data_IF_152571311021
#
_entry.id   IF_152571311021
#
_cell.length_a   1.000
_cell.length_b   1.000
_cell.length_c   1.000
_cell.angle_alpha   90.00
_cell.angle_beta   90.00
_cell.angle_gamma   90.00
#
_symmetry.space_group_name_H-M   'P 1'
#
loop_
_entity.id
_entity.type
_entity.pdbx_description
1 polymer ?
#
# COMPACT_ATOMS: atom_id res chain seq x y z
N UNK A 1 46.30 3.25 10.64
CA UNK A 1 45.18 4.29 9.80
C UNK A 1 45.78 5.01 8.20
N UNK A 2 46.92 5.20 8.54
CA UNK A 2 47.13 6.65 7.46
C UNK A 2 47.14 6.09 6.11
N UNK A 3 47.57 4.48 6.18
CA UNK A 3 47.67 3.61 4.59
C UNK A 3 45.95 3.73 3.68
N UNK A 4 45.16 3.58 4.49
CA UNK A 4 43.87 3.12 4.15
C UNK A 4 43.26 5.02 3.84
N UNK A 5 43.50 5.94 4.08
CA UNK A 5 43.00 7.20 3.82
C UNK A 5 44.00 7.72 2.47
N UNK A 6 45.04 7.17 2.40
CA UNK A 6 45.95 7.53 1.51
C UNK A 6 45.41 6.56 0.19
N UNK A 7 45.22 4.94 0.27
CA UNK A 7 44.70 4.37 -0.58
C UNK A 7 43.41 5.08 -0.86
N UNK A 8 42.68 5.36 -0.55
CA UNK A 8 40.98 6.25 -0.69
C UNK A 8 41.02 7.16 -1.37
N UNK A 9 42.32 8.32 -1.01
CA UNK A 9 42.29 9.44 -1.82
C UNK A 9 43.02 9.13 -3.07
N UNK A 10 43.82 7.79 -3.34
CA UNK A 10 44.24 7.67 -4.45
C UNK A 10 43.44 6.80 -5.62
N UNK A 11 42.29 6.25 -5.14
CA UNK A 11 41.36 5.51 -5.79
C UNK A 11 40.23 6.43 -6.32
N UNK A 12 39.67 7.70 -5.53
CA UNK A 12 39.29 9.04 -5.87
C UNK A 12 40.00 9.55 -7.42
N UNK A 13 41.18 9.67 -6.90
CA UNK A 13 42.21 10.19 -7.90
C UNK A 13 41.99 9.53 -9.67
N UNK A 14 41.92 7.88 -9.05
CA UNK A 14 42.20 7.47 -10.35
C UNK A 14 41.06 7.43 -10.86
N UNK A 15 39.78 7.55 -10.24
CA UNK A 15 38.61 7.62 -10.89
C UNK A 15 37.90 9.09 -11.80
N UNK A 16 38.34 10.31 -11.09
CA UNK A 16 38.85 11.20 -11.53
C UNK A 16 39.69 11.32 -13.21
N UNK A 17 40.34 10.28 -12.82
CA UNK A 17 41.27 10.60 -14.89
C UNK A 17 40.55 9.51 -15.60
N UNK A 18 39.20 8.73 -15.21
CA UNK A 18 38.35 8.12 -16.15
C UNK A 18 36.94 8.29 -16.47
N UNK A 19 36.56 9.83 -16.43
CA UNK A 19 35.62 10.19 -16.03
C UNK A 19 34.13 9.61 -16.80
N UNK A 20 34.19 9.12 -17.61
CA UNK A 20 33.26 8.52 -18.57
C UNK A 20 33.34 7.63 -17.95
N UNK A 21 34.51 6.06 -17.98
CA UNK A 21 34.39 4.91 -17.43
C UNK A 21 33.36 5.09 -16.30
N UNK A 22 33.90 5.92 -14.80
CA UNK A 22 33.28 5.91 -13.59
C UNK A 22 32.04 6.44 -13.91
N UNK A 23 31.62 6.93 -14.54
CA UNK A 23 30.03 7.36 -14.92
C UNK A 23 29.26 6.19 -15.22
N UNK A 24 29.41 5.36 -16.30
CA UNK A 24 28.84 4.15 -16.78
C UNK A 24 28.48 3.40 -15.65
N UNK A 25 29.99 3.21 -14.86
CA UNK A 25 29.99 1.88 -13.75
C UNK A 25 29.18 2.58 -12.73
N UNK A 26 29.31 3.98 -11.82
CA UNK A 26 28.26 4.22 -10.88
C UNK A 26 27.02 4.38 -11.47
N UNK A 27 26.29 4.54 -12.56
CA UNK A 27 24.99 4.56 -13.22
C UNK A 27 23.96 3.30 -12.98
N UNK A 28 25.14 2.41 -13.74
CA UNK A 28 24.53 0.77 -13.64
C UNK A 28 24.69 0.40 -12.03
N UNK A 29 25.80 0.47 -11.64
CA UNK A 29 25.64 0.57 -10.05
C UNK A 29 24.10 1.16 -9.02
N UNK A 30 24.14 2.13 -9.57
CA UNK A 30 22.87 3.01 -8.97
C UNK A 30 21.81 2.35 -9.47
N UNK A 31 21.58 1.86 -10.56
CA UNK A 31 20.30 1.15 -11.53
C UNK A 31 20.39 0.18 -10.95
N UNK A 32 21.07 -1.19 -10.90
CA UNK A 32 21.32 -1.96 -9.89
C UNK A 32 20.98 -2.55 -8.44
N UNK A 33 21.23 -1.52 -7.76
CA UNK A 33 20.28 -1.28 -6.50
C UNK A 33 19.48 -0.99 -6.06
N UNK A 34 19.20 0.72 -6.81
CA UNK A 34 17.85 1.29 -6.95
C UNK A 34 16.66 0.63 -7.36
N UNK A 35 17.03 -0.39 -8.77
CA UNK A 35 15.55 -1.60 -9.08
C UNK A 35 15.55 -2.61 -8.15
N UNK A 36 16.59 -2.65 -7.72
CA UNK A 36 16.52 -3.76 -6.74
C UNK A 36 15.83 -3.51 -5.17
N UNK A 37 15.61 -2.30 -4.72
CA UNK A 37 15.59 -1.48 -4.24
C UNK A 37 14.09 -1.22 -3.72
N UNK A 38 13.53 -0.70 -4.87
CA UNK A 38 12.09 -0.11 -5.35
C UNK A 38 11.52 -1.21 -5.34
N UNK A 39 11.78 -3.07 -5.84
CA UNK A 39 11.08 -4.11 -6.08
C UNK A 39 11.00 -4.43 -4.73
N UNK A 40 12.04 -4.32 -3.67
CA UNK A 40 11.60 -4.87 -2.47
C UNK A 40 10.85 -3.59 -1.43
N UNK A 41 10.59 -2.49 -1.74
CA UNK A 41 10.07 -1.51 -1.01
C UNK A 41 8.66 -1.68 -1.32
N UNK A 42 8.06 -1.98 -2.35
CA UNK A 42 7.31 -2.07 -2.92
C UNK A 42 6.43 -3.70 -2.10
N UNK A 43 7.35 -4.80 -2.30
CA UNK A 43 6.99 -5.72 -1.83
C UNK A 43 7.16 -5.76 -0.02
N UNK A 44 7.53 -5.15 0.52
CA UNK A 44 7.58 -4.74 1.72
C UNK A 44 6.44 -3.82 2.51
N UNK A 45 5.87 -2.84 1.67
CA UNK A 45 4.92 -1.79 1.83
C UNK A 45 3.52 -2.89 1.70
N UNK A 46 3.54 -3.68 0.92
CA UNK A 46 2.25 -4.49 0.45
C UNK A 46 2.47 -6.06 1.10
N UNK A 47 3.28 -6.73 1.08
CA UNK A 47 3.37 -8.48 1.65
C UNK A 47 4.11 -8.47 2.99
N UNK A 48 5.23 -7.81 3.12
CA UNK A 48 5.65 -7.75 4.78
C UNK A 48 5.07 -6.87 5.87
N UNK A 49 4.62 -5.87 5.33
CA UNK A 49 4.51 -5.34 6.43
C UNK A 49 2.42 -5.11 7.03
N UNK A 50 2.70 -6.25 8.09
CA UNK A 50 1.22 -6.84 8.07
C UNK A 50 0.36 -5.49 7.82
N UNK A 51 -0.71 -5.71 7.80
CA UNK A 51 -1.79 -4.52 7.69
C UNK A 51 -2.31 -4.58 9.09
N UNK A 52 -2.55 -2.94 9.39
CA UNK A 52 -2.61 -2.31 10.86
C UNK A 52 -4.02 -2.94 11.44
N UNK A 53 -4.36 -3.95 10.75
CA UNK A 53 -5.77 -4.88 11.64
C UNK A 53 -5.30 -5.94 11.88
N UNK A 54 -6.50 -6.31 12.55
CA UNK A 54 -6.24 -8.09 13.03
C UNK A 54 -6.79 -9.08 12.38
N UNK A 55 -6.15 -9.89 12.04
CA UNK A 55 -6.19 -11.75 11.57
C UNK A 55 -6.46 -11.05 10.22
N UNK A 56 -5.23 -10.31 9.72
CA UNK A 56 -4.97 -9.81 8.32
C UNK A 56 -4.97 -10.96 6.83
N UNK A 57 -4.16 -12.12 7.55
CA UNK A 57 -4.21 -13.14 6.66
C UNK A 57 -5.48 -13.81 6.52
N UNK A 58 -6.59 -14.20 7.37
CA UNK A 58 -8.15 -14.32 7.53
C UNK A 58 -9.09 -13.33 6.90
N UNK A 59 -8.83 -12.09 6.17
CA UNK A 59 -9.40 -11.35 5.83
C UNK A 59 -9.71 -11.48 4.09
N UNK A 60 -10.95 -11.24 3.53
CA UNK A 60 -11.52 -11.60 2.04
C UNK A 60 -12.64 -10.42 1.90
N UNK A 61 -12.30 -10.23 0.55
CA UNK A 61 -13.41 -9.17 0.21
C UNK A 61 -14.34 -10.62 -0.86
N UNK A 62 -15.75 -9.93 0.05
CA UNK A 62 -16.83 -10.67 -0.95
C UNK A 62 -17.50 -9.67 -2.52
N UNK A 63 -17.18 -9.96 -3.09
CA UNK A 63 -17.79 -9.26 -4.78
C UNK A 63 -18.74 -10.14 -5.19
N UNK A 64 -19.84 -9.47 -6.03
CA UNK A 64 -20.60 -10.05 -6.79
C UNK A 64 -19.88 -10.17 -8.35
N UNK A 65 -20.34 -11.14 -9.30
CA UNK A 65 -19.40 -10.77 -10.32
C UNK A 65 -20.54 -10.62 -11.39
N UNK A 66 -20.28 -9.62 -12.80
CA UNK A 66 -21.01 -9.02 -13.54
C UNK A 66 -20.52 -10.67 -14.55
N UNK A 67 -21.68 -10.37 -15.55
CA UNK A 67 -21.63 -11.28 -16.85
C UNK A 67 -20.31 -11.45 -17.61
N UNK A 68 -19.43 -10.71 -17.27
CA UNK A 68 -17.74 -10.73 -17.70
C UNK A 68 -17.41 -11.50 -16.66
N UNK A 69 -17.40 -11.49 -15.91
CA UNK A 69 -16.84 -11.79 -14.35
C UNK A 69 -16.00 -10.61 -13.46
N UNK A 70 -16.41 -9.45 -13.79
CA UNK A 70 -15.80 -8.43 -13.48
C UNK A 70 -16.72 -8.23 -11.85
N UNK A 71 -15.73 -7.61 -10.60
CA UNK A 71 -16.50 -8.00 -9.45
C UNK A 71 -16.85 -6.69 -9.51
N UNK A 72 -18.03 -6.46 -8.93
CA UNK A 72 -19.06 -5.52 -8.67
C UNK A 72 -19.25 -5.09 -7.13
N UNK A 73 -19.64 -3.88 -6.57
CA UNK A 73 -20.06 -3.46 -5.00
C UNK A 73 -21.16 -4.17 -5.64
N UNK A 74 -21.42 -4.68 -4.06
CA UNK A 74 -22.76 -4.98 -3.33
C UNK A 74 -23.01 -3.98 -2.85
N UNK A 75 -24.83 -4.23 -2.97
CA UNK A 75 -25.86 -3.31 -2.62
C UNK A 75 -25.98 -3.77 -1.35
N UNK A 76 -26.29 -2.66 -0.12
CA UNK A 76 -26.41 -2.90 1.51
C UNK A 76 -27.17 -3.76 1.51
N UNK A 77 -28.35 -3.85 0.64
CA UNK A 77 -29.41 -4.78 1.41
C UNK A 77 -28.79 -6.08 0.92
N UNK A 78 -28.05 -6.52 0.06
CA UNK A 78 -27.78 -7.73 -0.13
C UNK A 78 -26.70 -8.23 1.02
N UNK A 79 -25.71 -7.00 1.24
CA UNK A 79 -24.56 -7.25 2.37
C UNK A 79 -25.76 -7.57 3.57
N UNK A 80 -26.92 -7.49 3.91
CA UNK A 80 -27.49 -7.74 5.01
C UNK A 80 -27.74 -9.39 4.70
N UNK A 81 -28.58 -9.61 3.81
CA UNK A 81 -28.71 -11.04 3.07
C UNK A 81 -27.56 -12.12 3.16
N UNK A 82 -26.57 -11.41 2.88
CA UNK A 82 -25.30 -12.29 3.14
C UNK A 82 -24.86 -12.61 4.48
N UNK A 83 -24.51 -11.29 5.26
CA UNK A 83 -24.53 -10.87 6.57
C UNK A 83 -25.39 -11.64 7.66
N UNK A 84 -26.55 -12.31 7.21
CA UNK A 84 -27.85 -13.09 8.04
C UNK A 84 -27.75 -14.69 7.90
N UNK A 85 -27.15 -14.87 6.30
CA UNK A 85 -27.04 -16.04 5.81
C UNK A 85 -25.59 -16.78 6.41
N UNK A 86 -24.72 -15.83 6.30
CA UNK A 86 -23.34 -16.28 7.05
C UNK A 86 -22.96 -17.28 7.98
N UNK A 87 -22.14 -18.53 7.76
CA UNK A 87 -21.92 -19.53 8.40
C UNK A 87 -20.34 -20.16 8.01
N UNK A 88 -19.68 -19.16 7.15
CA UNK A 88 -18.51 -19.55 7.08
C UNK A 88 -17.34 -18.55 7.43
N UNK A 89 -17.66 -17.34 7.69
CA UNK A 89 -16.99 -15.94 7.69
C UNK A 89 -17.31 -15.79 9.74
N UNK A 90 -16.65 -15.46 10.07
CA UNK A 90 -16.38 -15.31 11.52
C UNK A 90 -17.08 -14.05 11.76
N UNK A 91 -17.10 -12.80 10.49
CA UNK A 91 -17.66 -11.71 10.85
C UNK A 91 -17.73 -10.93 9.21
N UNK A 92 -18.65 -10.32 9.23
CA UNK A 92 -18.93 -9.83 8.11
C UNK A 92 -19.22 -7.75 8.04
N UNK A 93 -18.33 -7.16 7.18
CA UNK A 93 -18.26 -5.36 7.30
C UNK A 93 -18.52 -5.32 5.89
N UNK A 94 -18.81 -4.16 5.66
CA UNK A 94 -18.77 -3.21 4.33
C UNK A 94 -18.12 -1.88 4.43
N UNK A 95 -17.29 -1.60 3.19
CA UNK A 95 -17.44 0.06 3.20
C UNK A 95 -17.91 0.26 2.31
N UNK A 96 -18.70 1.75 1.67
CA UNK A 96 -18.90 2.74 0.27
C UNK A 96 -18.21 3.89 1.06
N UNK A 97 -17.40 4.10 -0.75
CA UNK A 97 -16.34 5.43 -0.78
C UNK A 97 -17.38 6.62 -1.59
N UNK A 98 -17.56 7.41 -0.83
CA UNK A 98 -18.46 8.93 -1.61
C UNK A 98 -17.43 10.19 -1.57
N UNK A 99 -17.90 10.87 -2.61
CA UNK A 99 -17.27 12.10 -2.71
C UNK A 99 -18.49 13.17 -2.17
N UNK A 100 -18.05 13.92 -1.39
CA UNK A 100 -19.47 14.41 -0.62
C UNK A 100 -19.11 16.62 -0.64
N UNK A 101 -19.50 16.88 -0.50
CA UNK A 101 -19.00 17.88 -0.72
C UNK A 101 -19.52 18.70 1.17
N UNK A 102 -18.24 19.32 1.97
CA UNK A 102 -18.14 19.98 3.03
C UNK A 102 -17.95 21.47 3.07
N UNK A 103 -19.09 22.06 3.24
CA UNK A 103 -18.95 23.29 3.82
C UNK A 103 -18.98 23.85 5.14
N UNK A 104 -17.81 24.73 5.23
CA UNK A 104 -17.78 25.50 6.88
C UNK A 104 -17.68 26.99 6.62
N UNK A 105 -18.39 27.50 7.28
CA UNK A 105 -17.80 28.83 7.28
C UNK A 105 -17.64 29.73 6.24
N UNK A 106 -18.26 29.47 4.68
CA UNK A 106 -18.03 29.76 3.46
C UNK A 106 -16.87 29.19 2.70
N UNK A 107 -16.37 28.29 3.08
CA UNK A 107 -15.43 27.49 2.17
C UNK A 107 -15.99 25.99 2.01
N UNK A 108 -16.28 25.72 0.99
CA UNK A 108 -16.76 24.59 0.28
C UNK A 108 -15.48 23.45 -0.32
N UNK A 109 -15.31 22.38 0.14
CA UNK A 109 -14.31 21.68 -0.25
C UNK A 109 -14.99 20.16 -0.18
N UNK A 110 -14.47 19.53 -1.28
CA UNK A 110 -15.39 18.16 -1.38
C UNK A 110 -13.43 17.14 -0.55
N UNK A 111 -14.49 17.03 0.07
CA UNK A 111 -14.27 15.46 1.22
C UNK A 111 -14.29 13.90 0.85
N UNK A 112 -13.47 13.15 0.82
CA UNK A 112 -13.87 11.61 0.21
C UNK A 112 -14.46 10.77 1.74
N UNK A 113 -15.36 10.55 1.65
CA UNK A 113 -16.59 9.61 2.69
C UNK A 113 -16.56 8.49 2.60
N UNK A 114 -16.24 8.03 3.63
CA UNK A 114 -16.51 6.04 3.31
C UNK A 114 -17.34 5.91 4.62
N UNK A 115 -18.79 5.21 4.27
CA UNK A 115 -19.94 5.32 4.84
C UNK A 115 -19.39 3.76 5.10
N UNK A 116 -19.53 3.26 6.76
CA UNK A 116 -19.51 2.08 7.21
C UNK A 116 -20.22 1.03 8.41
N UNK A 117 -20.26 0.15 8.04
CA UNK A 117 -21.83 -0.17 9.75
C UNK A 117 -20.73 -0.15 10.82
N UNK A 118 -21.50 -0.45 11.66
CA UNK A 118 -20.92 -0.02 13.12
C UNK A 118 -19.63 -0.90 13.54
N UNK A 119 -20.09 -2.08 13.01
CA UNK A 119 -18.75 -3.41 13.83
C UNK A 119 -17.79 -3.34 12.58
N UNK A 120 -17.49 -2.19 11.96
CA UNK A 120 -16.18 -2.14 10.33
C UNK A 120 -15.44 -1.92 11.93
N UNK A 121 -14.68 -1.47 12.59
CA UNK A 121 -13.78 -0.72 13.51
C UNK A 121 -13.44 -2.39 14.12
N UNK A 122 -14.66 -2.56 14.86
CA UNK A 122 -14.10 -3.54 15.99
C UNK A 122 -13.94 -4.89 15.35
N UNK A 123 -14.35 -5.54 14.02
CA UNK A 123 -14.25 -6.64 13.35
C UNK A 123 -12.26 -5.94 12.71
N UNK A 124 -11.69 -4.89 12.63
CA UNK A 124 -10.61 -5.41 12.23
C UNK A 124 -9.68 -4.58 13.33
N UNK A 125 -10.42 -4.64 14.45
CA UNK A 125 -9.75 -4.49 15.78
C UNK A 125 -9.13 -2.94 16.06
N UNK A 126 -9.20 -2.06 14.67
CA UNK A 126 -9.14 -0.55 15.03
C UNK A 126 -10.08 -0.33 16.17
N UNK A 127 -9.35 1.12 16.73
CA UNK A 127 -10.19 1.79 18.25
C UNK A 127 -10.39 2.69 17.03
N UNK A 128 -11.93 3.50 17.10
CA UNK A 128 -12.18 4.34 16.94
C UNK A 128 -11.87 5.87 17.47
#
# INVERSE_FOLDING_TARGET
MESLFQDVKYGLRMLAKAPAFTAIAVLTLALGIGANTAIFSIANAFMLRPWPVKDAERLTVVAVSDKNGDPQPLSYPDYLDYKQQNDVFTEMTGFDLDLAGFGWQGHSDRIVMCYVPSNFFSMLGLHA
#
